data_IF_145283758430
#
_entry.id   IF_145283758430
#
_cell.length_a   1.000
_cell.length_b   1.000
_cell.length_c   1.000
_cell.angle_alpha   90.00
_cell.angle_beta   90.00
_cell.angle_gamma   90.00
#
_symmetry.space_group_name_H-M   'P 1'
#
loop_
_entity.id
_entity.type
_entity.pdbx_description
1 polymer ?
#
# COMPACT_ATOMS: atom_id res chain seq x y z
N UNK A 1 -28.75 12.73 36.37
CA UNK A 1 -28.80 10.97 35.38
C UNK A 1 -28.01 11.83 34.09
N UNK A 2 -26.39 11.34 34.74
CA UNK A 2 -25.63 11.64 32.98
C UNK A 2 -25.49 10.51 32.42
N UNK A 3 -26.08 11.03 31.05
CA UNK A 3 -25.56 10.26 30.15
C UNK A 3 -24.17 9.73 29.52
N UNK A 4 -23.85 8.99 29.91
CA UNK A 4 -22.32 8.28 30.27
C UNK A 4 -22.31 8.54 28.28
N UNK A 5 -21.72 9.28 27.83
CA UNK A 5 -21.01 9.20 25.78
C UNK A 5 -20.21 7.96 26.21
N UNK A 6 -20.97 6.41 25.90
CA UNK A 6 -20.32 5.55 25.39
C UNK A 6 -19.61 5.97 24.22
N UNK A 7 -18.76 6.28 24.06
CA UNK A 7 -18.33 6.88 22.58
C UNK A 7 -17.76 5.32 21.71
N UNK A 8 -19.24 4.87 21.36
CA UNK A 8 -19.23 3.86 21.21
C UNK A 8 -18.10 3.69 19.90
N UNK A 9 -17.32 1.92 20.37
CA UNK A 9 -16.82 1.74 19.61
C UNK A 9 -17.11 0.97 18.14
N UNK A 10 -17.05 1.62 16.89
CA UNK A 10 -18.03 1.37 16.23
C UNK A 10 -17.85 0.14 15.44
N UNK A 11 -18.06 -0.95 15.20
CA UNK A 11 -18.52 -1.95 14.99
C UNK A 11 -17.67 -2.32 13.80
N UNK A 12 -17.03 -2.84 13.00
CA UNK A 12 -16.48 -3.30 11.50
C UNK A 12 -18.01 -3.83 10.68
N UNK A 13 -18.85 -4.60 11.82
CA UNK A 13 -20.14 -5.14 11.39
C UNK A 13 -21.37 -3.90 11.22
N UNK A 14 -20.62 -2.75 11.85
CA UNK A 14 -21.96 -1.74 11.46
C UNK A 14 -21.76 -0.61 10.13
N UNK A 15 -20.43 -1.08 9.19
CA UNK A 15 -20.26 -0.21 8.21
C UNK A 15 -21.28 -0.93 7.11
N UNK A 16 -21.98 0.08 6.30
CA UNK A 16 -22.48 -0.23 4.83
C UNK A 16 -21.63 -1.16 4.29
N UNK A 17 -21.86 -2.42 3.63
CA UNK A 17 -21.54 -3.92 2.80
C UNK A 17 -20.96 -3.60 2.10
N UNK A 18 -21.04 -2.46 1.26
CA UNK A 18 -20.03 -1.90 0.37
C UNK A 18 -18.53 -1.23 0.38
N UNK A 19 -18.58 -0.73 1.87
CA UNK A 19 -17.40 -0.10 2.71
C UNK A 19 -16.65 -1.33 3.27
N UNK A 20 -17.20 -2.15 3.72
CA UNK A 20 -16.66 -3.40 4.05
C UNK A 20 -15.83 -4.44 2.92
N UNK A 21 -16.27 -4.40 1.89
CA UNK A 21 -16.21 -4.75 0.64
C UNK A 21 -15.16 -3.98 0.23
N UNK A 22 -15.59 -3.00 0.33
CA UNK A 22 -13.53 -1.64 -0.35
C UNK A 22 -12.89 -2.08 0.63
N UNK A 23 -12.44 -2.11 2.00
CA UNK A 23 -11.55 -1.96 2.82
C UNK A 23 -11.03 -3.45 2.73
N UNK A 24 -11.97 -4.98 2.68
CA UNK A 24 -11.15 -6.00 2.10
C UNK A 24 -10.44 -5.91 1.13
N UNK A 25 -11.61 -5.42 -0.06
CA UNK A 25 -10.56 -5.51 -1.55
C UNK A 25 -9.16 -4.81 -1.11
N UNK A 26 -9.48 -3.22 -0.75
CA UNK A 26 -7.97 -2.50 -0.44
C UNK A 26 -7.01 -2.77 -0.34
N UNK A 27 -7.13 -3.63 1.23
CA UNK A 27 -6.12 -4.27 1.81
C UNK A 27 -5.61 -4.78 1.05
N UNK A 28 -6.54 -5.90 0.80
CA UNK A 28 -5.97 -7.54 -0.21
C UNK A 28 -4.62 -6.77 -1.80
N UNK A 29 -5.52 -5.88 -1.96
CA UNK A 29 -4.64 -5.38 -3.23
C UNK A 29 -3.31 -4.47 -2.64
N UNK A 30 -3.25 -3.70 -1.47
CA UNK A 30 -2.21 -2.94 -0.69
C UNK A 30 -1.19 -4.00 -0.70
N UNK A 31 -1.55 -5.19 -0.18
CA UNK A 31 -0.43 -5.85 0.59
C UNK A 31 0.28 -6.56 -0.96
N UNK A 32 -0.53 -7.53 -1.35
CA UNK A 32 -0.52 -8.10 -3.15
C UNK A 32 0.32 -6.70 -3.80
N UNK A 33 0.26 -5.75 -4.06
CA UNK A 33 0.90 -4.81 -4.40
C UNK A 33 2.22 -4.39 -4.05
N UNK A 34 2.12 -4.55 -2.79
CA UNK A 34 3.38 -4.20 -2.14
C UNK A 34 4.28 -4.88 -2.01
N UNK A 35 3.97 -6.17 -2.29
CA UNK A 35 5.27 -7.57 -1.97
C UNK A 35 5.37 -7.73 -3.56
N UNK A 36 4.56 -7.41 -4.18
CA UNK A 36 5.22 -7.29 -5.61
C UNK A 36 6.06 -6.22 -6.06
N UNK A 37 5.89 -5.21 -5.26
CA UNK A 37 6.43 -3.89 -5.95
C UNK A 37 8.30 -4.11 -5.20
N UNK A 38 8.27 -4.55 -3.82
CA UNK A 38 9.10 -5.25 -3.32
C UNK A 38 10.36 -6.17 -4.11
N UNK A 39 9.62 -7.06 -4.37
CA UNK A 39 10.52 -8.74 -5.51
C UNK A 39 10.76 -7.46 -6.06
N UNK A 40 10.15 -6.81 -7.06
CA UNK A 40 10.45 -6.24 -8.44
C UNK A 40 11.66 -5.32 -8.23
N UNK A 41 11.58 -4.48 -6.94
CA UNK A 41 12.90 -2.94 -6.99
C UNK A 41 14.11 -4.15 -6.88
N UNK A 42 14.30 -5.54 -5.78
CA UNK A 42 15.07 -6.31 -5.37
C UNK A 42 16.02 -6.84 -6.51
N UNK A 43 14.86 -7.03 -7.62
CA UNK A 43 15.48 -8.15 -8.74
C UNK A 43 15.95 -7.19 -9.48
N UNK A 44 15.11 -6.08 -10.15
CA UNK A 44 15.79 -5.08 -11.11
C UNK A 44 17.04 -4.42 -10.61
N UNK A 45 18.43 -4.04 -11.88
CA UNK A 45 19.51 -3.38 -11.49
C UNK A 45 19.37 -2.01 -11.03
N UNK A 46 20.54 -1.48 -10.27
CA UNK A 46 20.78 -0.02 -9.89
C UNK A 46 19.79 0.71 -11.37
N UNK A 47 20.23 0.77 -12.47
CA UNK A 47 20.33 1.91 -13.63
C UNK A 47 18.70 0.99 -14.01
N UNK A 48 18.05 0.29 -13.63
CA UNK A 48 16.84 -0.03 -13.88
C UNK A 48 15.47 0.33 -13.14
N UNK A 49 16.03 1.52 -11.84
CA UNK A 49 15.31 2.21 -11.09
C UNK A 49 15.57 3.74 -10.70
N UNK A 50 14.44 4.62 -11.27
CA UNK A 50 14.23 5.72 -10.50
C UNK A 50 14.78 5.71 -9.86
N UNK A 51 15.79 6.20 -8.75
CA UNK A 51 16.05 6.40 -7.71
C UNK A 51 17.03 5.60 -7.07
N UNK A 52 16.95 5.80 -5.73
CA UNK A 52 17.43 4.70 -4.70
C UNK A 52 17.00 3.16 -4.38
N UNK A 53 17.27 2.13 -4.67
CA UNK A 53 16.70 1.07 -3.86
C UNK A 53 16.47 1.09 -2.37
N UNK A 54 17.64 1.69 -1.59
CA UNK A 54 17.55 1.95 -0.26
C UNK A 54 16.42 2.81 0.46
N UNK A 55 15.58 3.94 -1.15
CA UNK A 55 14.83 4.30 -0.28
C UNK A 55 13.15 3.89 -0.32
N UNK A 56 13.14 2.98 -1.85
CA UNK A 56 12.10 2.36 -2.27
C UNK A 56 11.48 1.66 -1.47
N UNK A 57 12.88 0.45 -0.80
CA UNK A 57 12.28 -0.47 -0.44
C UNK A 57 11.47 -0.52 1.26
N UNK A 58 12.21 0.44 2.11
CA UNK A 58 11.46 1.06 3.09
C UNK A 58 10.44 1.88 3.22
N UNK A 59 10.48 2.19 2.36
CA UNK A 59 8.62 3.64 1.58
C UNK A 59 8.24 2.28 1.66
N UNK A 60 7.99 1.09 0.93
CA UNK A 60 7.12 -0.01 0.57
C UNK A 60 6.91 -0.82 1.88
N UNK A 61 7.88 -0.51 2.15
CA UNK A 61 7.64 -1.67 3.75
C UNK A 61 7.06 -0.66 5.16
N UNK A 62 7.37 0.50 5.14
CA UNK A 62 6.49 1.46 6.16
C UNK A 62 5.44 2.03 5.67
N UNK A 63 5.19 2.43 4.64
CA UNK A 63 3.71 3.25 4.24
C UNK A 63 3.13 2.16 3.78
N UNK A 64 1.58 2.29 4.48
CA UNK A 64 0.55 1.62 4.07
C UNK A 64 -0.10 2.41 3.47
N UNK A 65 -0.79 2.48 2.00
CA UNK A 65 -1.69 3.67 1.45
C UNK A 65 -2.26 2.89 0.42
N UNK A 66 -3.05 2.01 0.83
CA UNK A 66 -4.05 1.01 -0.18
C UNK A 66 -3.37 1.21 -1.58
N UNK A 67 -2.47 0.80 -1.83
CA UNK A 67 -2.02 0.68 -3.22
C UNK A 67 -1.43 1.87 -3.84
N UNK A 68 -1.40 2.75 -3.12
CA UNK A 68 -1.19 4.10 -3.91
C UNK A 68 0.76 4.12 -4.29
N UNK A 69 0.84 3.80 -2.80
CA UNK A 69 2.85 3.85 -3.39
C UNK A 69 3.25 2.36 -4.16
N UNK A 70 3.20 1.13 -4.06
CA UNK A 70 3.41 0.47 -5.02
C UNK A 70 3.40 0.76 -6.68
N UNK A 71 1.73 1.64 -6.58
CA UNK A 71 1.23 1.76 -7.62
C UNK A 71 2.02 3.18 -8.37
N UNK A 72 2.55 3.76 -7.55
CA UNK A 72 3.38 5.01 -8.01
C UNK A 72 4.81 4.36 -8.35
N UNK A 73 5.37 3.80 -7.65
CA UNK A 73 6.52 3.12 -7.41
C UNK A 73 6.83 2.41 -9.06
N UNK A 74 5.69 1.59 -9.56
CA UNK A 74 5.76 1.01 -10.90
C UNK A 74 5.26 1.78 -12.08
N UNK A 75 5.03 2.85 -12.35
CA UNK A 75 4.53 4.33 -12.64
C UNK A 75 5.62 5.10 -13.15
N UNK A 76 6.69 5.17 -11.94
CA UNK A 76 7.51 6.42 -11.94
C UNK A 76 8.52 5.48 -11.39
N UNK A 77 9.05 4.72 -10.53
CA UNK A 77 10.07 4.06 -10.04
C UNK A 77 10.76 3.34 -10.81
N UNK A 78 10.16 2.53 -12.12
CA UNK A 78 10.46 1.51 -12.71
C UNK A 78 11.42 2.31 -13.92
N UNK A 79 12.83 2.13 -14.22
CA UNK A 79 13.28 2.70 -15.53
C UNK A 79 13.13 1.16 -16.57
N UNK A 80 12.98 1.62 -17.96
CA UNK A 80 13.72 0.77 -19.11
C UNK A 80 14.81 -0.10 -19.02
N UNK A 81 15.27 -1.00 -19.71
CA UNK A 81 16.58 -1.37 -19.25
C UNK A 81 17.64 -0.97 -19.69
N UNK A 82 18.71 -0.08 -19.57
CA UNK A 82 19.79 0.26 -20.27
C UNK A 82 20.00 -0.40 -21.34
N UNK A 83 20.15 0.69 -22.79
CA UNK A 83 20.21 0.25 -23.77
C UNK A 83 22.13 -0.61 -24.28
#
# INVERSE_FOLDING_TARGET
MAKKRDMAKKKFEELPGWARVLMGLGGTADVVLRIAAMIDVARRDKDEVNGPKAVWLPALGAVSSMGLLPLAYFRWGRRGPAK
#
